data_IF_375404601798
#
_entry.id   IF_375404601798
#
_cell.length_a   1.000
_cell.length_b   1.000
_cell.length_c   1.000
_cell.angle_alpha   90.00
_cell.angle_beta   90.00
_cell.angle_gamma   90.00
#
_symmetry.space_group_name_H-M   'P 1'
#
loop_
_entity.id
_entity.type
_entity.pdbx_description
1 polymer ?
#
# COMPACT_ATOMS: atom_id res chain seq x y z
N UNK A 1 10.81 5.92 -16.11
CA UNK A 1 11.50 5.02 -14.70
C UNK A 1 11.16 5.97 -13.42
N UNK A 2 11.02 5.52 -12.36
CA UNK A 2 10.84 5.81 -11.19
C UNK A 2 12.21 7.03 -11.00
N UNK A 3 12.02 8.12 -10.51
CA UNK A 3 13.42 8.83 -9.87
C UNK A 3 13.94 8.30 -8.86
N UNK A 4 15.35 7.68 -8.61
CA UNK A 4 15.61 6.81 -7.33
C UNK A 4 15.44 8.42 -6.46
N UNK A 5 16.26 9.05 -6.45
CA UNK A 5 16.06 10.70 -5.90
C UNK A 5 14.68 11.04 -5.29
N UNK A 6 13.32 10.75 -5.70
CA UNK A 6 12.41 11.58 -5.42
C UNK A 6 11.91 10.13 -4.75
N UNK A 7 12.29 9.01 -4.33
CA UNK A 7 11.94 8.07 -3.71
C UNK A 7 12.66 8.36 -2.13
N UNK A 8 13.44 8.75 -2.15
CA UNK A 8 14.43 8.79 -1.03
C UNK A 8 13.82 10.26 -0.19
N UNK A 9 13.59 11.15 -0.64
CA UNK A 9 13.12 12.72 -0.14
C UNK A 9 11.16 11.98 0.05
N UNK A 10 10.80 11.36 -0.59
CA UNK A 10 9.68 10.57 0.13
C UNK A 10 9.24 10.34 1.71
N UNK A 11 10.74 9.25 1.90
CA UNK A 11 10.99 8.70 3.05
C UNK A 11 11.13 9.93 4.43
N UNK A 12 11.97 11.27 3.69
CA UNK A 12 12.20 12.29 4.82
C UNK A 12 10.76 12.97 5.07
N UNK A 13 10.18 13.70 3.87
CA UNK A 13 9.62 14.67 3.71
C UNK A 13 7.63 14.05 3.85
N UNK A 14 7.60 12.92 3.87
CA UNK A 14 6.57 12.04 3.56
C UNK A 14 6.27 11.85 1.86
N UNK A 15 5.11 10.41 1.69
CA UNK A 15 4.21 10.76 0.55
C UNK A 15 3.41 11.84 0.09
N UNK A 16 3.43 12.32 -0.50
CA UNK A 16 2.06 12.95 -1.25
C UNK A 16 1.48 12.43 -2.03
N UNK A 17 0.08 12.09 -1.83
CA UNK A 17 -1.02 11.72 -2.57
C UNK A 17 -1.08 12.15 -4.26
N UNK A 18 -1.15 11.68 -5.03
CA UNK A 18 -1.76 12.63 -6.45
C UNK A 18 -3.30 12.53 -6.17
N UNK A 19 -3.78 13.62 -5.62
CA UNK A 19 -5.87 13.63 -5.68
C UNK A 19 -6.31 13.35 -6.54
N UNK A 20 -5.52 13.62 -8.33
CA UNK A 20 -6.23 13.41 -9.11
C UNK A 20 -6.53 12.00 -10.01
N UNK A 21 -5.49 11.01 -9.39
CA UNK A 21 -5.21 9.38 -9.46
C UNK A 21 -5.95 8.79 -8.42
N UNK A 22 -6.69 9.21 -7.65
CA UNK A 22 -7.45 8.25 -6.65
C UNK A 22 -8.22 7.69 -7.09
N UNK A 23 -8.22 6.25 -6.37
CA UNK A 23 -9.31 5.15 -7.00
C UNK A 23 -9.67 4.10 -5.84
N UNK A 24 -10.81 3.55 -5.67
CA UNK A 24 -11.26 2.61 -5.09
C UNK A 24 -11.27 1.32 -5.78
N UNK A 25 -10.55 0.29 -4.45
CA UNK A 25 -10.31 -0.72 -5.60
C UNK A 25 -11.77 -1.70 -5.04
N UNK A 26 -12.33 -1.29 -3.89
CA UNK A 26 -13.51 -2.35 -3.03
C UNK A 26 -13.34 -2.13 -1.67
N UNK A 27 -11.88 -2.20 -1.93
CA UNK A 27 -11.39 -3.15 -0.18
C UNK A 27 -11.01 -1.37 0.63
N UNK A 28 -10.08 -0.81 -0.13
CA UNK A 28 -9.19 0.99 -0.02
C UNK A 28 -8.86 1.36 -1.26
N UNK A 29 -9.10 2.49 -0.52
CA UNK A 29 -8.28 3.86 -1.41
C UNK A 29 -7.14 3.87 -1.59
N UNK A 30 -7.12 3.66 -3.19
CA UNK A 30 -5.79 3.84 -3.47
C UNK A 30 -4.84 4.89 -4.42
N UNK A 31 -3.56 5.54 -4.37
CA UNK A 31 -3.54 6.28 -4.68
C UNK A 31 -2.14 6.53 -5.51
N UNK A 32 -1.27 6.52 -6.51
CA UNK A 32 0.14 7.03 -6.58
C UNK A 32 0.57 7.93 -6.00
N UNK A 33 1.66 8.07 -5.35
CA UNK A 33 3.10 9.31 -4.90
C UNK A 33 2.89 10.55 -6.00
N UNK A 34 2.37 11.59 -5.94
CA UNK A 34 2.90 12.37 -7.07
C UNK A 34 4.21 12.48 -7.05
N UNK A 35 5.26 12.13 -6.55
CA UNK A 35 6.57 12.90 -6.51
C UNK A 35 7.18 11.38 -7.41
N UNK A 36 7.04 9.83 -6.75
CA UNK A 36 7.89 8.97 -6.96
C UNK A 36 6.84 7.83 -7.61
N UNK A 37 5.78 8.09 -7.32
CA UNK A 37 4.91 6.84 -8.12
C UNK A 37 4.49 6.00 -7.67
N UNK A 38 5.33 5.90 -6.18
CA UNK A 38 5.04 4.90 -5.31
C UNK A 38 3.48 4.34 -4.97
N UNK A 39 3.00 3.47 -5.47
CA UNK A 39 1.65 3.35 -4.75
C UNK A 39 1.11 2.93 -3.43
N UNK A 40 0.67 4.13 -3.04
CA UNK A 40 0.17 4.45 -1.86
C UNK A 40 -1.32 3.94 -1.30
N UNK A 41 -2.03 3.42 -0.41
CA UNK A 41 -3.03 3.15 0.11
C UNK A 41 -3.18 4.04 1.60
N UNK A 42 -4.86 4.50 1.44
CA UNK A 42 -5.18 5.27 2.60
C UNK A 42 -5.57 3.65 4.11
N UNK A 43 -4.79 4.60 5.11
CA UNK A 43 -5.34 3.56 6.06
C UNK A 43 -6.65 3.92 6.71
N UNK A 44 -6.69 3.66 7.82
CA UNK A 44 -8.34 3.21 8.15
C UNK A 44 -8.43 4.07 9.59
N UNK A 45 -7.01 4.94 9.95
CA UNK A 45 -7.46 6.59 10.54
C UNK A 45 -7.03 7.32 9.57
N UNK A 46 -7.14 6.88 8.39
CA UNK A 46 -7.56 8.72 7.04
C UNK A 46 -6.22 8.74 6.86
N UNK A 47 -5.13 8.38 7.14
CA UNK A 47 -3.70 8.73 6.64
C UNK A 47 -3.29 8.03 5.62
N UNK A 48 -2.50 8.32 4.82
CA UNK A 48 -2.17 7.25 3.42
C UNK A 48 -0.72 7.04 3.86
N UNK A 49 -0.79 5.64 3.20
CA UNK A 49 1.17 5.21 3.69
C UNK A 49 1.19 4.55 2.49
N UNK A 50 2.83 3.82 2.16
CA UNK A 50 2.88 3.34 1.39
C UNK A 50 2.45 1.81 1.08
N UNK A 51 1.72 1.43 0.35
CA UNK A 51 1.04 0.46 -0.06
C UNK A 51 1.92 -0.75 0.35
N UNK A 52 1.75 -1.73 1.43
CA UNK A 52 2.64 -3.01 1.65
C UNK A 52 1.58 -4.52 1.18
N UNK A 53 2.25 -5.41 0.19
CA UNK A 53 1.99 -6.11 -0.60
C UNK A 53 1.99 -7.08 0.72
N UNK A 54 2.70 -6.83 1.23
CA UNK A 54 2.70 -8.24 2.88
C UNK A 54 1.37 -8.45 3.16
N UNK A 55 0.58 -7.01 3.71
CA UNK A 55 -0.24 -6.09 4.93
C UNK A 55 -1.94 -5.78 3.94
N UNK A 56 -1.30 -5.45 2.81
CA UNK A 56 -2.38 -4.99 2.04
C UNK A 56 -2.99 -5.71 0.92
N UNK A 57 -2.48 -6.97 0.77
CA UNK A 57 -2.48 -7.57 -0.32
C UNK A 57 -4.12 -8.12 -0.48
N UNK A 58 -5.29 -8.35 -0.75
CA UNK A 58 -6.70 -8.81 -0.62
C UNK A 58 -6.44 -9.95 0.02
N UNK A 59 -7.38 -10.86 0.47
CA UNK A 59 -7.56 -11.38 1.13
C UNK A 59 -7.69 -12.98 1.05
N UNK A 60 -7.36 -13.03 -0.26
CA UNK A 60 -6.73 -14.06 -1.12
C UNK A 60 -5.71 -14.58 -1.25
N UNK A 61 -4.73 -13.72 -1.16
CA UNK A 61 -2.94 -13.82 -1.37
C UNK A 61 -2.18 -14.39 -0.32
N UNK A 62 -2.82 -14.29 0.58
CA UNK A 62 -2.03 -15.03 2.16
C UNK A 62 -2.36 -16.70 1.89
N UNK A 63 -1.53 -17.26 1.57
CA UNK A 63 -1.74 -18.41 1.86
C UNK A 63 -2.16 -18.97 3.24
N UNK A 64 -2.89 -19.66 3.28
CA UNK A 64 -3.08 -20.82 3.55
C UNK A 64 -2.32 -21.25 4.90
N UNK A 65 -1.49 -20.78 5.69
CA UNK A 65 -0.86 -21.42 6.97
C UNK A 65 -1.28 -20.92 8.16
N UNK A 66 -1.83 -21.97 8.40
CA UNK A 66 -2.51 -21.89 9.70
C UNK A 66 -3.85 -23.07 10.09
N UNK A 67 -3.69 -24.02 9.54
CA UNK A 67 -4.70 -25.19 10.24
C UNK A 67 -3.57 -26.15 10.97
N UNK A 68 -3.84 -26.11 12.41
CA UNK A 68 -2.74 -26.65 13.23
C UNK A 68 -3.54 -28.65 12.74
N UNK A 69 -3.05 -29.10 12.08
CA UNK A 69 -3.59 -31.03 12.26
C UNK A 69 -3.10 -31.49 13.71
N UNK A 70 -4.46 -31.11 14.52
CA UNK A 70 -4.60 -31.57 15.34
C UNK A 70 -4.80 -33.27 14.91
N UNK A 71 -3.99 -34.39 14.64
CA UNK A 71 -4.30 -35.47 14.71
C UNK A 71 -4.39 -36.26 16.61
N UNK A 72 -5.53 -36.70 16.70
CA UNK A 72 -5.76 -37.53 17.37
C UNK A 72 -6.05 -39.16 17.74
#
# INVERSE_FOLDING_TARGET
MPNKMASMLCRVVGHRRLRTKVWHDGVDYRAPCARCGTPLIRDMHGGWRPFDWGKDAPPGSQERSGRPHHDS
#
